data_IF_541250505557
#
_entry.id   IF_541250505557
#
_cell.length_a   1.000
_cell.length_b   1.000
_cell.length_c   1.000
_cell.angle_alpha   90.00
_cell.angle_beta   90.00
_cell.angle_gamma   90.00
#
_symmetry.space_group_name_H-M   'P 1'
#
loop_
_entity.id
_entity.type
_entity.pdbx_description
1 polymer ?
#
# COMPACT_ATOMS: atom_id res chain seq x y z
N UNK A 1 0.31 3.13 20.27
CA UNK A 1 0.30 3.82 19.64
C UNK A 1 1.17 3.27 18.53
N UNK A 2 0.14 2.37 17.46
CA UNK A 2 1.07 2.01 16.17
C UNK A 2 1.63 2.85 15.40
N UNK A 3 2.55 2.31 14.27
CA UNK A 3 3.03 3.24 13.59
C UNK A 3 3.43 2.15 12.13
N UNK A 4 3.27 2.82 11.49
CA UNK A 4 3.90 2.08 9.63
C UNK A 4 4.91 3.35 9.54
N UNK A 5 5.61 2.36 8.70
CA UNK A 5 7.07 2.77 8.29
C UNK A 5 6.67 2.63 6.69
N UNK A 6 6.72 3.31 5.33
CA UNK A 6 7.14 2.95 4.11
C UNK A 6 8.53 3.55 3.76
N UNK A 7 8.79 2.54 3.41
CA UNK A 7 10.18 2.68 2.68
C UNK A 7 10.68 2.95 1.38
N UNK A 8 11.56 4.18 1.02
CA UNK A 8 11.88 4.54 -0.12
C UNK A 8 13.40 4.02 -0.34
N UNK A 9 13.28 2.39 -0.59
CA UNK A 9 14.98 1.91 -1.11
C UNK A 9 15.68 2.71 -1.86
N UNK A 10 17.09 3.00 -1.64
CA UNK A 10 17.80 3.42 -2.91
C UNK A 10 17.42 2.30 -3.98
N UNK A 11 17.85 3.08 -5.01
CA UNK A 11 18.32 2.96 -6.27
C UNK A 11 19.41 1.38 -6.63
N UNK A 12 19.13 0.42 -6.99
CA UNK A 12 20.41 -0.34 -6.87
C UNK A 12 20.55 -0.32 -8.37
N UNK A 13 21.65 -0.58 -8.86
CA UNK A 13 22.47 -0.54 -10.10
C UNK A 13 22.09 -1.39 -11.19
N UNK A 14 21.49 -2.70 -10.78
CA UNK A 14 21.10 -3.66 -11.83
C UNK A 14 19.88 -4.13 -11.36
N UNK A 15 18.46 -3.43 -10.81
CA UNK A 15 17.34 -3.81 -10.83
C UNK A 15 16.09 -3.07 -10.91
N UNK A 16 15.85 -2.24 -10.57
CA UNK A 16 14.72 -1.35 -11.06
C UNK A 16 14.81 0.53 -10.80
N UNK A 17 14.32 1.04 -11.95
CA UNK A 17 14.46 2.23 -11.40
C UNK A 17 13.83 3.05 -10.25
N UNK A 18 15.01 3.91 -9.64
CA UNK A 18 14.07 4.32 -8.54
C UNK A 18 12.57 4.95 -8.98
N UNK A 19 11.85 4.98 -8.36
CA UNK A 19 10.22 5.39 -8.15
C UNK A 19 10.20 6.93 -7.30
N UNK A 20 10.61 8.33 -8.26
CA UNK A 20 10.48 8.97 -7.59
C UNK A 20 9.03 9.37 -7.21
N UNK A 21 8.40 9.94 -6.06
CA UNK A 21 7.30 9.62 -5.13
C UNK A 21 6.46 10.81 -4.17
N UNK A 22 5.64 11.21 -4.35
CA UNK A 22 4.89 11.68 -3.40
C UNK A 22 3.58 11.30 -2.91
N UNK A 23 3.38 11.11 -1.29
CA UNK A 23 2.43 10.45 -0.90
C UNK A 23 1.94 10.96 -0.07
N UNK A 24 0.02 11.12 -0.74
CA UNK A 24 -0.67 11.97 -0.08
C UNK A 24 -1.73 11.88 0.19
N UNK A 25 -2.26 12.27 1.65
CA UNK A 25 -3.68 11.85 1.89
C UNK A 25 -4.90 12.54 1.52
N UNK A 26 -5.74 11.61 0.71
CA UNK A 26 -6.55 12.41 -0.12
C UNK A 26 -8.39 11.93 0.80
N UNK A 27 -9.26 12.72 -0.03
CA UNK A 27 -10.93 12.56 0.34
C UNK A 27 -10.98 11.12 -0.47
N UNK A 28 -11.86 10.09 0.15
CA UNK A 28 -12.68 9.10 -0.43
C UNK A 28 -12.77 9.04 -2.33
N UNK A 29 -13.36 10.05 -2.07
CA UNK A 29 -13.16 10.58 -4.10
C UNK A 29 -11.82 10.92 -4.84
N UNK A 30 -10.73 11.82 -4.09
CA UNK A 30 -9.49 11.42 -4.33
C UNK A 30 -9.24 10.36 -4.66
N UNK A 31 -9.27 9.08 -3.90
CA UNK A 31 -8.93 7.88 -4.06
C UNK A 31 -9.54 7.07 -5.32
N UNK A 32 -10.44 7.04 -5.16
CA UNK A 32 -11.38 6.39 -6.16
C UNK A 32 -11.28 7.31 -7.76
N UNK A 33 -10.81 8.41 -8.16
CA UNK A 33 -10.34 9.27 -9.20
C UNK A 33 -8.72 9.11 -9.39
N UNK A 34 -8.10 8.63 -8.47
CA UNK A 34 -6.24 8.86 -8.39
C UNK A 34 -6.10 10.59 -8.82
N UNK A 35 -6.98 11.70 -8.02
CA UNK A 35 -6.58 13.06 -7.69
C UNK A 35 -7.00 13.89 -6.59
N UNK A 36 -5.81 14.68 -6.38
CA UNK A 36 -5.39 15.13 -5.59
C UNK A 36 -6.42 16.12 -4.90
N UNK A 37 -7.45 15.42 -4.61
CA UNK A 37 -8.35 15.89 -3.69
C UNK A 37 -8.48 16.37 -2.32
N UNK A 38 -8.96 17.09 -1.71
CA UNK A 38 -8.67 17.44 0.31
C UNK A 38 -7.54 16.91 0.39
N UNK A 39 -6.26 17.46 -0.54
CA UNK A 39 -5.19 16.24 -0.28
C UNK A 39 -4.20 17.01 0.90
N UNK A 40 -3.42 16.52 1.64
CA UNK A 40 -2.36 16.83 2.57
C UNK A 40 -1.12 15.55 2.06
N UNK A 41 -0.15 16.64 2.13
CA UNK A 41 1.45 15.78 1.94
C UNK A 41 1.81 14.97 3.19
N UNK A 42 2.00 13.46 3.05
CA UNK A 42 2.24 12.90 4.43
C UNK A 42 3.93 12.55 4.02
N UNK A 43 4.43 12.46 2.33
CA UNK A 43 6.00 12.26 2.57
C UNK A 43 6.53 11.99 0.93
N UNK A 44 7.68 12.11 1.41
CA UNK A 44 8.10 12.10 -0.35
C UNK A 44 9.59 11.44 -0.07
N UNK A 45 9.76 10.33 -1.44
CA UNK A 45 10.15 9.50 -1.67
C UNK A 45 11.43 9.97 -2.76
N UNK A 46 12.16 11.38 -2.55
CA UNK A 46 12.91 12.59 -3.68
C UNK A 46 14.39 11.51 -4.21
N UNK A 47 15.34 10.72 -2.84
CA UNK A 47 16.50 10.58 -2.79
C UNK A 47 17.15 8.96 -2.93
N UNK A 48 17.63 8.99 -4.84
CA UNK A 48 17.68 7.22 -4.86
C UNK A 48 19.06 7.26 -4.34
N UNK A 49 20.06 7.56 -3.66
CA UNK A 49 21.28 7.66 -3.37
C UNK A 49 21.01 6.79 -1.96
N UNK A 50 20.09 7.50 -0.99
CA UNK A 50 19.92 6.53 0.35
C UNK A 50 18.69 6.38 0.52
N UNK A 51 19.03 5.06 1.16
CA UNK A 51 17.37 4.53 1.62
C UNK A 51 16.84 5.41 2.78
N UNK A 52 15.68 5.77 2.73
CA UNK A 52 15.33 6.62 3.48
C UNK A 52 13.44 5.72 3.85
N UNK A 53 12.67 6.50 4.55
CA UNK A 53 11.46 6.24 5.07
C UNK A 53 10.44 7.28 5.38
N UNK A 54 9.10 7.13 5.24
CA UNK A 54 8.08 7.80 5.54
C UNK A 54 7.32 7.09 6.89
N UNK A 55 7.12 7.76 7.82
CA UNK A 55 6.82 7.33 9.15
C UNK A 55 5.04 8.33 9.10
N UNK A 56 4.16 7.21 9.75
CA UNK A 56 2.82 7.48 10.09
C UNK A 56 2.43 7.00 11.06
N UNK A 57 2.09 8.05 12.25
CA UNK A 57 1.47 7.52 13.20
C UNK A 57 0.26 7.21 13.32
N UNK A 58 -0.49 6.50 14.18
CA UNK A 58 -1.75 6.60 14.40
C UNK A 58 -2.26 7.24 15.55
N UNK A 59 -2.62 8.38 15.74
CA UNK A 59 -3.09 9.36 16.60
C UNK A 59 -4.37 10.00 16.72
N UNK A 60 -4.58 10.29 17.84
CA UNK A 60 -6.40 10.70 17.70
C UNK A 60 -6.06 12.41 17.32
N UNK A 61 -5.29 12.73 18.13
CA UNK A 61 -4.35 13.85 18.20
C UNK A 61 -3.32 14.06 18.08
N UNK A 62 -2.78 15.38 17.31
CA UNK A 62 -1.47 15.82 17.25
C UNK A 62 -1.10 17.10 17.41
N UNK A 63 0.24 17.32 18.28
CA UNK A 63 0.47 18.87 19.00
C UNK A 63 0.74 19.67 17.39
N UNK A 64 0.93 19.48 16.67
CA UNK A 64 1.09 20.02 15.31
C UNK A 64 0.09 20.15 14.37
N UNK A 65 -0.48 21.57 14.50
CA UNK A 65 -1.67 22.49 13.61
C UNK A 65 -1.90 21.57 12.33
N UNK A 66 -2.86 21.21 12.15
CA UNK A 66 -3.21 20.35 10.31
C UNK A 66 -2.28 19.69 10.39
N UNK A 67 -1.64 18.39 11.31
CA UNK A 67 -1.24 17.38 10.97
C UNK A 67 -2.38 16.58 10.97
N UNK A 68 -2.23 15.11 9.82
CA UNK A 68 -3.36 13.93 10.12
C UNK A 68 -3.34 13.59 11.33
N UNK A 69 -4.61 12.87 11.11
CA UNK A 69 -4.97 12.53 12.73
C UNK A 69 -6.06 11.21 12.44
N UNK A 70 -6.11 10.06 12.98
CA UNK A 70 -6.43 9.51 12.61
C UNK A 70 -7.23 8.42 13.97
N UNK A 71 -8.98 8.61 13.69
CA UNK A 71 -9.88 8.44 14.44
C UNK A 71 -10.44 7.26 14.68
N UNK A 72 -10.86 6.60 15.38
CA UNK A 72 -11.21 5.45 15.41
C UNK A 72 -13.17 5.54 14.42
N UNK A 73 -13.37 4.68 14.01
CA UNK A 73 -14.17 4.42 12.66
C UNK A 73 -14.24 4.99 11.61
N UNK A 74 -12.88 5.46 11.49
CA UNK A 74 -13.15 6.32 10.17
C UNK A 74 -11.71 5.95 9.36
N UNK A 75 -12.14 6.22 7.58
CA UNK A 75 -11.61 5.61 6.88
C UNK A 75 -10.39 6.67 6.20
N UNK A 76 -9.26 6.12 5.78
CA UNK A 76 -8.20 7.16 5.36
C UNK A 76 -7.58 6.54 4.07
N UNK A 77 -7.63 7.67 3.36
CA UNK A 77 -6.66 7.56 2.21
C UNK A 77 -5.70 7.84 1.88
N UNK A 78 -4.57 7.11 1.48
CA UNK A 78 -3.37 7.21 0.83
C UNK A 78 -2.93 7.41 -0.45
N UNK A 79 -2.67 7.91 -1.54
CA UNK A 79 -2.45 7.60 -2.85
C UNK A 79 -1.31 8.19 -3.13
N UNK A 80 -0.13 8.20 -4.59
CA UNK A 80 0.64 8.83 -4.73
C UNK A 80 -0.04 9.75 -6.44
N UNK A 81 -0.16 10.12 -6.93
CA UNK A 81 -0.49 10.64 -8.48
C UNK A 81 1.16 11.13 -9.04
N UNK A 82 2.22 10.91 -8.73
CA UNK A 82 3.58 11.11 -9.14
C UNK A 82 3.33 9.99 -10.48
N UNK A 83 4.48 10.51 -11.40
CA UNK A 83 4.64 9.65 -12.70
C UNK A 83 5.77 8.34 -12.41
N UNK A 84 6.59 8.77 -11.49
CA UNK A 84 7.55 7.67 -11.00
C UNK A 84 9.20 8.31 -11.53
N UNK A 85 9.11 9.26 -12.25
CA UNK A 85 10.37 10.42 -12.76
C UNK A 85 10.48 11.38 -11.77
N UNK A 86 11.44 12.29 -11.90
CA UNK A 86 12.10 13.39 -10.91
C UNK A 86 11.04 14.29 -11.53
N UNK A 87 10.47 14.72 -12.87
CA UNK A 87 10.18 15.73 -13.51
C UNK A 87 8.51 15.82 -13.24
N UNK A 88 7.91 14.27 -13.19
CA UNK A 88 6.46 14.22 -12.92
C UNK A 88 6.10 14.13 -11.34
N UNK A 89 7.32 14.03 -10.33
CA UNK A 89 7.12 13.98 -8.95
C UNK A 89 5.72 14.71 -8.53
N UNK A 90 5.53 16.08 -9.63
CA UNK A 90 4.34 17.07 -8.49
C UNK A 90 3.32 16.77 -9.27
N UNK A 91 3.07 15.57 -10.32
CA UNK A 91 2.22 14.80 -10.99
C UNK A 91 1.00 15.20 -10.12
N UNK A 92 -0.44 15.56 -10.27
CA UNK A 92 -1.45 16.11 -9.48
C UNK A 92 -3.03 14.63 -10.08
N UNK A 93 -2.93 13.89 -10.85
CA UNK A 93 -3.71 13.33 -11.58
C UNK A 93 -2.82 12.07 -12.09
N UNK A 94 -3.96 10.69 -11.79
CA UNK A 94 -3.15 9.37 -12.53
C UNK A 94 -1.89 8.88 -11.95
N UNK A 95 -1.09 9.15 -12.48
CA UNK A 95 0.33 8.75 -12.14
C UNK A 95 0.27 7.38 -11.61
N UNK A 96 1.04 6.93 -10.44
CA UNK A 96 1.35 5.44 -9.70
C UNK A 96 0.32 5.43 -9.66
N UNK A 97 -0.94 5.70 -9.11
CA UNK A 97 -2.05 5.79 -9.05
C UNK A 97 -2.86 4.67 -9.62
N UNK A 98 -2.59 5.30 -10.83
CA UNK A 98 -3.56 4.33 -11.76
C UNK A 98 -2.91 3.29 -12.18
N UNK A 99 -1.48 3.93 -12.68
CA UNK A 99 -0.78 3.29 -13.41
C UNK A 99 -0.37 1.64 -13.26
N UNK A 100 0.19 1.71 -11.54
CA UNK A 100 0.62 0.91 -10.59
C UNK A 100 0.26 0.85 -9.13
N UNK A 101 -1.23 1.13 -9.11
CA UNK A 101 -2.08 0.98 -8.14
C UNK A 101 -1.66 1.39 -6.83
N UNK A 102 -0.61 2.63 -6.71
CA UNK A 102 0.44 2.90 -5.65
C UNK A 102 -1.04 4.01 -4.42
N UNK A 103 -1.93 3.16 -4.02
CA UNK A 103 -2.99 4.01 -3.15
C UNK A 103 -2.98 2.81 -1.85
N UNK A 104 -3.53 3.00 -0.89
CA UNK A 104 -3.83 2.57 0.35
C UNK A 104 -4.76 2.66 1.23
N UNK A 105 -5.82 2.12 1.53
CA UNK A 105 -6.87 2.29 2.58
C UNK A 105 -6.43 1.90 3.87
N UNK A 106 -6.59 2.80 4.83
CA UNK A 106 -6.75 2.16 5.76
C UNK A 106 -8.09 2.36 6.98
N UNK A 107 -8.21 1.25 7.22
CA UNK A 107 -9.41 1.44 7.95
C UNK A 107 -9.41 1.31 9.54
N UNK A 108 -9.93 2.30 10.74
CA UNK A 108 -9.36 2.34 11.56
C UNK A 108 -10.60 1.90 12.74
N UNK A 109 -10.21 0.73 13.20
CA UNK A 109 -11.57 0.14 13.80
C UNK A 109 -12.03 1.02 15.00
N UNK A 110 -13.44 0.55 15.34
CA UNK A 110 -13.52 1.07 16.81
C UNK A 110 -12.99 0.46 17.85
N UNK A 111 -13.41 1.09 19.49
CA UNK A 111 -12.50 -0.18 20.30
C UNK A 111 -13.18 -0.48 20.80
N UNK A 112 -14.81 -0.81 20.79
CA UNK A 112 -15.84 -1.54 21.03
C UNK A 112 -16.41 -3.06 20.84
N UNK A 113 -14.84 -3.04 19.16
CA UNK A 113 -16.00 -4.16 18.76
C UNK A 113 -15.72 -5.45 19.25
N UNK A 114 -14.76 -5.10 20.58
CA UNK A 114 -14.60 -6.35 21.65
C UNK A 114 -15.50 -6.40 23.03
N UNK A 115 -16.35 -5.65 23.43
CA UNK A 115 -17.11 -5.73 24.01
C UNK A 115 -18.55 -6.31 23.06
N UNK A 116 -18.71 -5.80 22.06
CA UNK A 116 -20.59 -6.22 21.38
C UNK A 116 -20.08 -7.99 20.92
N UNK A 117 -19.09 -8.39 21.18
CA UNK A 117 -18.75 -10.04 20.84
C UNK A 117 -18.16 -10.65 21.77
N UNK A 118 -17.98 -10.22 23.46
CA UNK A 118 -18.32 -10.18 24.80
C UNK A 118 -19.87 -10.65 25.20
N UNK A 119 -20.35 -9.47 24.90
CA UNK A 119 -21.62 -9.27 25.19
C UNK A 119 -22.41 -9.90 24.60
N UNK A 120 -22.22 -10.91 23.50
CA UNK A 120 -22.97 -11.98 22.83
C UNK A 120 -22.80 -13.36 23.23
N UNK A 121 -21.53 -13.58 23.69
CA UNK A 121 -21.10 -14.89 24.52
C UNK A 121 -21.14 -14.92 25.95
N UNK A 122 -21.69 -13.59 26.41
CA UNK A 122 -22.51 -13.73 28.13
C UNK A 122 -23.65 -13.53 28.15
N UNK A 123 -24.52 -13.55 27.03
CA UNK A 123 -25.92 -13.57 26.90
C UNK A 123 -26.16 -15.21 26.10
N UNK A 124 -25.52 -15.87 25.55
CA UNK A 124 -25.50 -17.08 25.10
C UNK A 124 -25.28 -17.85 26.66
N UNK A 125 -23.93 -17.46 27.61
CA UNK A 125 -24.23 -17.82 28.56
C UNK A 125 -25.32 -18.08 30.06
N UNK A 126 -25.67 -16.68 30.10
CA UNK A 126 -26.91 -16.55 30.66
C UNK A 126 -28.04 -17.60 30.82
N UNK A 127 -28.09 -16.82 29.25
CA UNK A 127 -29.51 -18.16 28.33
C UNK A 127 -29.31 -19.77 29.27
N UNK A 128 -27.79 -20.36 29.49
CA UNK A 128 -27.57 -21.72 29.66
C UNK A 128 -27.40 -21.99 30.81
N UNK A 129 -27.18 -20.61 32.00
CA UNK A 129 -27.00 -21.24 33.39
C UNK A 129 -28.01 -21.35 34.55
N UNK A 130 -29.59 -20.98 33.52
CA UNK A 130 -30.89 -20.86 34.26
C UNK A 130 -31.13 -22.63 34.47
N UNK A 131 -30.76 -23.60 33.85
CA UNK A 131 -30.71 -25.49 33.39
C UNK A 131 -30.25 -25.76 34.88
N UNK A 132 -28.95 -25.14 35.36
CA UNK A 132 -28.26 -26.14 36.45
C UNK A 132 -27.65 -25.95 37.95
N UNK A 133 -29.08 -25.94 38.76
CA UNK A 133 -28.48 -25.59 39.99
C UNK A 133 -27.33 -25.28 40.89
N UNK A 134 -27.23 -24.56 41.50
CA UNK A 134 -27.46 -23.87 43.34
C UNK A 134 -25.79 -24.64 43.49
N UNK A 135 -24.71 -23.74 43.58
CA UNK A 135 -23.33 -23.22 44.04
C UNK A 135 -23.07 -22.10 44.62
N UNK A 136 -23.21 -21.45 46.33
CA UNK A 136 -22.36 -20.09 46.52
C UNK A 136 -20.95 -20.12 46.49
N UNK A 137 -20.63 -18.50 46.00
CA UNK A 137 -19.83 -17.49 46.32
C UNK A 137 -19.50 -16.27 45.14
N UNK A 138 -19.30 -15.38 45.39
CA UNK A 138 -18.65 -14.16 45.06
C UNK A 138 -17.84 -13.38 46.17
N UNK A 139 -17.01 -12.03 45.81
CA UNK A 139 -16.30 -11.95 44.67
C UNK A 139 -15.03 -11.91 44.58
N UNK A 140 -14.05 -11.82 43.19
CA UNK A 140 -13.36 -10.56 42.52
C UNK A 140 -12.30 -10.91 41.50
N UNK A 141 -12.08 -10.04 40.89
CA UNK A 141 -10.98 -9.58 39.98
C UNK A 141 -11.61 -8.82 39.53
N UNK A 142 -11.21 -7.66 39.47
CA UNK A 142 -10.83 -6.30 39.05
C UNK A 142 -9.23 -6.67 38.19
N UNK A 143 -9.84 -7.21 37.04
CA UNK A 143 -8.14 -7.39 36.16
C UNK A 143 -8.08 -5.66 35.93
N UNK A 144 -7.37 -5.15 36.19
CA UNK A 144 -6.84 -3.56 35.42
C UNK A 144 -6.67 -3.97 33.71
N UNK A 145 -7.05 -3.12 32.96
CA UNK A 145 -7.35 -3.18 31.61
C UNK A 145 -6.00 -2.31 31.32
N UNK A 146 -4.96 -2.74 31.10
CA UNK A 146 -3.60 -2.07 30.47
C UNK A 146 -4.33 -1.62 29.25
N UNK A 147 -4.61 -0.35 29.33
CA UNK A 147 -4.29 0.43 27.71
C UNK A 147 -3.72 0.38 27.00
N UNK A 148 -3.46 -0.99 26.18
CA UNK A 148 -2.76 -1.26 25.17
C UNK A 148 -3.31 -1.09 24.19
N UNK A 149 -4.94 -0.87 23.87
CA UNK A 149 -5.56 -1.41 22.54
C UNK A 149 -4.60 -0.77 21.04
N UNK A 150 -4.45 -1.97 20.45
CA UNK A 150 -3.37 -2.00 19.25
C UNK A 150 -4.77 -1.72 18.52
N UNK A 151 -4.45 -0.55 17.96
CA UNK A 151 -5.30 -0.11 16.34
C UNK A 151 -5.55 -1.36 15.56
N UNK A 152 -6.77 -1.90 15.52
CA UNK A 152 -6.11 -3.25 14.58
C UNK A 152 -6.89 -2.31 12.99
N UNK A 153 -6.01 -2.53 12.06
CA UNK A 153 -6.17 -1.72 10.77
C UNK A 153 -5.84 -3.02 9.42
N UNK A 154 -6.81 -3.02 8.74
CA UNK A 154 -6.53 -3.75 7.02
C UNK A 154 -6.38 -2.99 6.66
N UNK A 155 -4.67 -3.31 5.92
CA UNK A 155 -4.19 -2.62 4.32
C UNK A 155 -4.34 -3.67 3.33
N UNK A 156 -5.30 -2.69 2.94
CA UNK A 156 -6.10 -3.64 1.43
C UNK A 156 -4.55 -3.22 0.45
N UNK A 157 -3.75 -3.78 0.37
CA UNK A 157 -2.85 -3.41 -1.14
C UNK A 157 -3.76 -4.10 -2.28
N UNK A 158 -3.69 -3.31 -3.10
CA UNK A 158 -3.72 -3.69 -4.22
C UNK A 158 -3.11 -4.84 -4.17
N UNK A 159 -3.84 -5.67 -5.03
CA UNK A 159 -3.46 -7.25 -5.83
C UNK A 159 -2.00 -7.00 -6.44
N UNK A 160 -0.62 -7.53 -5.85
CA UNK A 160 0.04 -8.26 -6.71
C UNK A 160 -0.40 -9.51 -6.62
N UNK A 161 -0.91 -9.47 -8.17
CA UNK A 161 -0.81 -10.66 -8.92
C UNK A 161 0.48 -11.02 -8.44
N UNK A 162 1.04 -11.57 -8.03
CA UNK A 162 2.03 -12.60 -8.01
C UNK A 162 2.30 -13.61 -9.46
N UNK A 163 2.29 -13.44 -10.44
CA UNK A 163 1.84 -14.34 -11.38
C UNK A 163 2.95 -15.43 -11.16
N UNK A 164 2.93 -16.47 -10.96
CA UNK A 164 3.57 -17.67 -10.67
C UNK A 164 4.40 -18.38 -11.94
N UNK A 165 3.89 -17.49 -13.19
CA UNK A 165 4.18 -18.13 -14.71
C UNK A 165 5.64 -17.87 -15.40
N UNK A 166 6.58 -16.67 -14.33
CA UNK A 166 7.35 -16.33 -14.79
C UNK A 166 8.72 -16.97 -14.09
N UNK A 167 8.72 -18.62 -13.74
CA UNK A 167 9.81 -19.35 -12.83
C UNK A 167 9.92 -20.63 -13.36
N UNK A 168 9.05 -21.08 -14.83
CA UNK A 168 9.55 -22.19 -15.52
C UNK A 168 9.62 -21.71 -17.07
N UNK A 169 9.80 -20.30 -17.90
CA UNK A 169 10.22 -20.83 -18.98
C UNK A 169 11.95 -20.54 -19.60
N UNK A 170 12.67 -20.93 -18.50
CA UNK A 170 14.02 -20.25 -19.13
C UNK A 170 14.65 -21.89 -19.23
N UNK A 171 13.98 -23.13 -19.43
CA UNK A 171 14.49 -24.36 -19.71
C UNK A 171 13.75 -25.36 -20.99
N UNK A 172 12.84 -24.44 -21.76
CA UNK A 172 12.42 -25.30 -22.92
C UNK A 172 11.85 -23.98 -24.17
N UNK A 173 12.63 -23.39 -24.45
CA UNK A 173 12.36 -22.96 -26.34
C UNK A 173 13.28 -22.93 -26.83
N UNK A 174 14.21 -23.62 -27.70
CA UNK A 174 13.67 -23.43 -28.94
C UNK A 174 13.23 -22.44 -29.67
N UNK A 175 14.44 -22.57 -30.40
CA UNK A 175 14.79 -21.70 -31.48
C UNK A 175 13.31 -21.01 -32.39
N UNK A 176 14.03 -19.25 -32.48
CA UNK A 176 13.24 -18.75 -33.65
C UNK A 176 13.93 -17.29 -33.91
N UNK A 177 14.47 -17.49 -35.09
CA UNK A 177 14.87 -16.08 -35.60
C UNK A 177 14.29 -15.48 -36.62
N UNK A 178 14.03 -14.36 -35.28
CA UNK A 178 13.04 -13.03 -36.15
C UNK A 178 14.06 -12.22 -35.76
N UNK A 179 14.91 -11.24 -35.92
CA UNK A 179 15.02 -10.12 -36.11
C UNK A 179 16.24 -9.55 -37.33
N UNK A 180 15.82 -8.89 -38.41
CA UNK A 180 16.85 -8.09 -39.37
C UNK A 180 17.15 -8.99 -40.94
N UNK A 181 15.79 -8.97 -41.77
CA UNK A 181 15.50 -9.44 -43.22
C UNK A 181 16.14 -7.88 -43.40
N UNK A 182 15.41 -6.93 -43.06
CA UNK A 182 15.56 -5.41 -43.63
C UNK A 182 16.87 -4.84 -43.27
N UNK A 183 18.11 -5.38 -42.70
CA UNK A 183 19.04 -4.28 -42.50
C UNK A 183 20.02 -5.31 -43.18
N UNK A 184 19.59 -6.78 -43.69
CA UNK A 184 20.70 -7.47 -44.80
C UNK A 184 20.25 -6.80 -46.19
N UNK A 185 18.94 -6.52 -46.24
CA UNK A 185 18.99 -5.90 -47.99
C UNK A 185 19.25 -4.38 -47.73
N UNK A 186 19.46 -3.79 -46.47
CA UNK A 186 20.15 -2.77 -46.70
C UNK A 186 21.03 -2.45 -47.25
N UNK A 187 22.36 -3.27 -46.40
CA UNK A 187 23.51 -3.41 -46.63
C UNK A 187 24.00 -3.80 -48.37
N UNK A 188 23.43 -5.10 -48.66
CA UNK A 188 23.51 -5.51 -50.10
C UNK A 188 22.98 -4.64 -51.05
N UNK A 189 22.07 -3.62 -51.05
CA UNK A 189 21.67 -2.34 -52.14
C UNK A 189 22.90 -1.59 -52.04
N UNK A 190 23.68 -1.16 -51.16
CA UNK A 190 24.86 -0.23 -50.99
C UNK A 190 25.71 -1.23 -51.72
N UNK A 191 26.28 -2.39 -51.18
CA UNK A 191 27.23 -3.09 -51.71
C UNK A 191 27.04 -2.87 -53.10
N UNK A 192 25.61 -3.53 -53.84
CA UNK A 192 25.23 -3.72 -55.60
C UNK A 192 25.70 -1.97 -55.92
N UNK A 193 25.24 -0.77 -55.28
CA UNK A 193 25.47 0.39 -55.87
C UNK A 193 26.81 0.84 -55.63
N UNK A 194 27.59 0.24 -55.03
CA UNK A 194 29.31 0.43 -54.65
C UNK A 194 29.80 -0.20 -55.79
N UNK A 195 29.25 -1.30 -56.02
CA UNK A 195 30.24 -2.80 -57.42
C UNK A 195 29.75 -2.32 -59.32
N UNK A 196 28.42 -0.98 -59.36
CA UNK A 196 27.91 -1.03 -60.47
C UNK A 196 28.54 0.92 -60.84
N UNK A 197 29.50 1.41 -60.01
CA UNK A 197 29.79 2.51 -60.29
C UNK A 197 30.98 2.99 -60.38
#
# INVERSE_FOLDING_TARGET
MDRIKINCPKSRENERKYKYSKLYAVSKEGYEKCSLLDSKIIGTCKNPSLNSSINIVFREISPLAGALVFKPGEDYYLISTSTGTLEGIDNSEGGLCLTDNMRIKFEIQEKDNDHKMMMTAQKNIENKKIIEDNSSMLPDILQTFNDNSALVYTIHNADVEYNDEDMFNYSSSGFSLSHNINILFCSIFILISYIIN
#
